data_IF_209709291367
#
_entry.id   IF_209709291367
#
_cell.length_a   1.000
_cell.length_b   1.000
_cell.length_c   1.000
_cell.angle_alpha   90.00
_cell.angle_beta   90.00
_cell.angle_gamma   90.00
#
_symmetry.space_group_name_H-M   'P 1'
#
loop_
_entity.id
_entity.type
_entity.pdbx_description
1 polymer ?
#
# COMPACT_ATOMS: atom_id res chain seq x y z
N UNK A 1 1.45 3.39 -19.74
CA UNK A 1 2.44 3.17 -18.86
C UNK A 1 3.46 4.10 -18.52
N UNK A 2 3.72 4.40 -17.59
CA UNK A 2 5.20 4.97 -16.91
C UNK A 2 6.53 3.78 -17.47
N UNK A 3 8.14 4.32 -17.62
CA UNK A 3 8.56 3.26 -17.46
C UNK A 3 8.93 3.02 -16.51
N UNK A 4 9.63 1.33 -16.57
CA UNK A 4 9.69 0.40 -15.24
C UNK A 4 11.07 0.78 -14.89
N UNK A 5 11.19 0.79 -13.63
CA UNK A 5 12.58 0.81 -13.18
C UNK A 5 13.28 -0.83 -13.02
N UNK A 6 14.36 -0.90 -13.80
CA UNK A 6 14.63 -1.93 -13.66
C UNK A 6 15.68 -2.74 -12.30
N UNK A 7 16.20 -4.12 -11.61
CA UNK A 7 16.70 -4.15 -11.05
C UNK A 7 18.33 -3.25 -11.15
N UNK A 8 18.60 -2.68 -9.88
CA UNK A 8 19.74 -1.85 -9.87
C UNK A 8 19.53 -0.50 -10.52
N UNK A 9 18.30 -0.54 -10.78
CA UNK A 9 18.39 1.36 -11.34
C UNK A 9 17.55 1.96 -10.09
N UNK A 10 17.56 3.55 -10.31
CA UNK A 10 16.73 4.48 -9.33
C UNK A 10 15.95 5.04 -10.35
N UNK A 11 15.34 5.80 -10.23
CA UNK A 11 14.32 6.57 -10.36
C UNK A 11 13.71 8.00 -9.47
N UNK A 12 13.94 8.98 -9.92
CA UNK A 12 13.62 10.00 -8.91
C UNK A 12 12.22 10.94 -9.44
N UNK A 13 11.05 11.10 -8.84
CA UNK A 13 10.10 11.67 -8.94
C UNK A 13 9.94 12.94 -7.92
N UNK A 14 9.36 14.13 -8.97
CA UNK A 14 8.92 15.19 -7.78
C UNK A 14 8.00 15.60 -7.87
N UNK A 15 6.80 15.59 -7.01
CA UNK A 15 5.71 16.18 -7.76
C UNK A 15 5.37 17.03 -5.75
N UNK A 16 4.23 18.07 -6.76
CA UNK A 16 3.59 18.88 -5.35
C UNK A 16 2.36 18.15 -5.31
N UNK A 17 2.15 17.80 -3.65
CA UNK A 17 0.76 17.91 -3.31
C UNK A 17 -0.02 19.27 -2.72
N UNK A 18 -1.26 19.27 -3.70
CA UNK A 18 -1.81 20.52 -3.49
C UNK A 18 -3.45 19.78 -3.32
N UNK A 19 -3.78 19.41 -2.30
CA UNK A 19 -4.56 19.12 -1.92
C UNK A 19 -4.95 18.76 -0.68
N UNK A 20 -6.66 18.54 -0.20
CA UNK A 20 -6.37 18.47 1.85
C UNK A 20 -5.84 17.50 2.41
N UNK A 21 -6.29 17.79 3.54
CA UNK A 21 -5.16 16.38 4.36
C UNK A 21 -6.18 14.91 4.24
N UNK A 22 -5.25 14.05 3.97
CA UNK A 22 -6.59 13.09 3.76
C UNK A 22 -5.15 11.53 3.79
N UNK A 23 -5.90 10.51 4.09
CA UNK A 23 -4.81 9.06 3.96
C UNK A 23 -5.08 8.48 2.07
N UNK A 24 -4.06 8.32 1.95
CA UNK A 24 -3.68 7.91 0.52
C UNK A 24 -3.47 6.60 0.71
N UNK A 25 -3.56 5.91 -0.28
CA UNK A 25 -2.77 4.56 -0.60
C UNK A 25 -1.67 4.34 -2.11
N UNK A 26 -0.21 4.57 -1.48
CA UNK A 26 0.81 4.45 -2.56
C UNK A 26 0.97 3.09 -3.19
N UNK A 27 1.14 2.37 -4.27
CA UNK A 27 1.23 0.94 -4.34
C UNK A 27 2.10 0.85 -5.78
N UNK A 28 2.51 -0.05 -6.52
CA UNK A 28 2.93 -0.18 -7.36
C UNK A 28 2.18 -0.52 -8.76
N UNK A 29 2.42 -0.01 -9.73
CA UNK A 29 1.22 0.35 -11.41
C UNK A 29 2.02 -0.29 -12.19
N UNK A 30 2.61 -1.31 -12.68
CA UNK A 30 3.37 -1.78 -13.28
C UNK A 30 2.28 -2.84 -14.10
N UNK A 31 2.11 -2.44 -15.86
CA UNK A 31 0.95 -3.04 -16.65
C UNK A 31 1.86 -4.43 -17.11
N UNK A 32 1.70 -5.63 -16.79
CA UNK A 32 0.12 -6.40 -15.93
C UNK A 32 0.46 -6.95 -14.57
N UNK A 33 1.66 -6.35 -14.19
CA UNK A 33 2.31 -6.92 -12.73
C UNK A 33 1.86 -6.25 -11.67
N UNK A 34 0.87 -5.17 -11.81
CA UNK A 34 0.01 -4.35 -10.81
C UNK A 34 0.07 -5.70 -9.49
N UNK A 35 -1.06 -6.40 -10.01
CA UNK A 35 -1.80 -7.14 -8.73
C UNK A 35 -0.33 -7.96 -7.93
N UNK A 36 0.16 -8.66 -8.75
CA UNK A 36 1.60 -9.07 -8.31
C UNK A 36 2.44 -7.98 -7.29
N UNK A 37 2.60 -7.52 -7.47
CA UNK A 37 3.83 -6.40 -6.86
C UNK A 37 2.67 -5.90 -5.74
N UNK A 38 1.50 -5.48 -5.45
CA UNK A 38 0.93 -5.09 -4.60
C UNK A 38 0.68 -6.40 -3.81
N UNK A 39 0.01 -7.60 -4.02
CA UNK A 39 0.43 -8.94 -2.99
C UNK A 39 1.56 -9.31 -2.00
N UNK A 40 2.60 -8.66 -2.82
CA UNK A 40 3.79 -9.24 -2.42
C UNK A 40 4.54 -7.79 -1.38
N UNK A 41 3.92 -6.81 -1.26
CA UNK A 41 3.68 -5.87 -0.63
C UNK A 41 4.28 -4.30 -0.86
N UNK A 42 4.46 -4.25 -2.31
CA UNK A 42 4.86 -3.36 -2.94
C UNK A 42 3.78 -2.06 -2.87
N UNK A 43 3.20 -1.76 -1.51
CA UNK A 43 2.09 -1.04 -1.01
C UNK A 43 2.32 -0.17 -0.08
N UNK A 44 1.80 1.39 0.15
CA UNK A 44 1.99 1.96 1.79
C UNK A 44 1.01 3.03 1.62
N UNK A 45 1.06 3.52 3.20
CA UNK A 45 -0.11 4.55 3.42
C UNK A 45 0.93 5.70 3.29
N UNK A 46 0.04 6.70 3.12
CA UNK A 46 0.56 8.09 2.60
C UNK A 46 -0.18 9.24 3.26
N UNK A 47 0.14 9.80 4.35
CA UNK A 47 -0.81 10.61 5.05
C UNK A 47 -0.46 11.74 4.45
N UNK A 48 -1.18 12.72 4.51
CA UNK A 48 -1.29 14.12 4.00
C UNK A 48 -1.92 14.85 5.08
N UNK A 49 -1.28 15.84 5.60
CA UNK A 49 -1.61 16.99 6.74
C UNK A 49 -1.87 18.13 6.27
N UNK A 50 -2.68 18.89 6.76
CA UNK A 50 -2.79 20.82 6.18
C UNK A 50 -3.19 21.44 7.64
N UNK A 51 -3.12 22.28 7.85
CA UNK A 51 -3.54 23.57 9.01
C UNK A 51 -4.78 23.41 9.26
N UNK A 52 -5.89 23.06 8.76
CA UNK A 52 -7.11 22.52 9.00
C UNK A 52 -7.07 21.34 10.11
N UNK A 53 -6.64 20.39 9.44
CA UNK A 53 -7.00 19.17 10.21
C UNK A 53 -5.87 19.22 11.34
N UNK A 54 -4.69 20.28 11.24
CA UNK A 54 -4.08 20.45 12.73
C UNK A 54 -4.81 21.45 13.90
N UNK A 55 -6.13 21.73 13.31
CA UNK A 55 -7.01 22.28 14.22
C UNK A 55 -8.10 21.44 15.10
N UNK A 56 -8.14 20.46 14.02
CA UNK A 56 -9.17 19.49 14.58
C UNK A 56 -9.08 19.03 16.12
N UNK A 57 -9.19 18.69 16.74
CA UNK A 57 -9.51 17.86 18.13
C UNK A 57 -9.07 16.16 18.10
N UNK A 58 -8.35 15.85 17.43
CA UNK A 58 -8.03 14.86 16.84
C UNK A 58 -6.96 13.95 17.49
N UNK A 59 -7.14 12.66 17.76
CA UNK A 59 -5.28 11.90 18.13
C UNK A 59 -4.51 12.35 17.72
N UNK A 60 -3.06 12.72 18.03
CA UNK A 60 -2.06 13.12 17.32
C UNK A 60 -0.71 12.24 17.29
N UNK A 61 -1.07 11.89 18.45
CA UNK A 61 0.44 11.22 18.85
C UNK A 61 0.69 9.96 18.05
N UNK A 62 1.74 10.09 16.57
CA UNK A 62 1.45 8.55 15.94
C UNK A 62 1.86 7.43 16.37
N UNK A 63 1.05 6.53 16.39
CA UNK A 63 1.75 4.75 17.26
C UNK A 63 1.45 4.89 18.67
N UNK A 64 0.62 6.02 18.86
CA UNK A 64 0.35 5.73 20.29
C UNK A 64 -1.14 5.94 20.66
N UNK A 65 -2.15 7.22 19.73
CA UNK A 65 -3.58 7.23 20.05
C UNK A 65 -3.88 7.78 18.21
N UNK A 66 -2.90 7.96 17.78
CA UNK A 66 -3.24 7.95 16.16
C UNK A 66 -2.47 6.59 15.32
N UNK A 67 -3.27 5.40 15.09
CA UNK A 67 -2.42 3.82 15.00
C UNK A 67 -2.65 4.06 13.55
N UNK A 68 -1.70 3.85 12.52
CA UNK A 68 -1.98 3.16 11.28
C UNK A 68 -2.46 1.99 10.65
N UNK A 69 -3.28 1.53 10.73
CA UNK A 69 -3.85 0.35 9.95
C UNK A 69 -3.92 -0.26 8.94
N UNK A 70 -3.15 -1.15 8.39
CA UNK A 70 -3.27 -1.81 6.66
C UNK A 70 -3.65 -3.02 7.07
N UNK A 71 -4.74 -3.18 6.51
CA UNK A 71 -6.02 -4.94 6.38
C UNK A 71 -4.86 -5.32 5.01
N UNK A 72 -4.57 -6.71 5.03
CA UNK A 72 -4.38 -7.59 3.96
C UNK A 72 -5.21 -8.75 4.15
N UNK A 73 -4.76 -9.65 3.54
CA UNK A 73 -4.80 -11.05 3.32
C UNK A 73 -3.95 -11.91 2.67
N UNK A 74 -4.05 -12.93 2.85
CA UNK A 74 -2.57 -13.72 2.46
C UNK A 74 -3.02 -15.19 2.20
N UNK A 75 -2.29 -15.47 1.31
CA UNK A 75 -2.71 -17.48 1.14
C UNK A 75 -1.47 -17.73 1.16
N UNK A 76 -0.69 -19.06 1.89
CA UNK A 76 0.75 -19.23 2.28
C UNK A 76 0.97 -20.86 1.69
N UNK A 77 1.96 -21.03 1.32
CA UNK A 77 2.38 -22.25 1.38
C UNK A 77 2.92 -23.18 2.74
N UNK A 78 2.82 -24.37 2.40
CA UNK A 78 3.23 -25.51 3.84
C UNK A 78 4.29 -25.32 4.22
N UNK A 79 5.18 -24.54 3.50
CA UNK A 79 7.06 -24.04 3.91
C UNK A 79 6.41 -22.49 4.45
N UNK A 80 5.15 -21.86 4.75
CA UNK A 80 5.66 -20.36 4.97
C UNK A 80 5.28 -19.21 3.82
N UNK A 81 6.02 -19.89 3.06
CA UNK A 81 6.17 -18.93 1.91
C UNK A 81 4.88 -17.95 0.94
N UNK A 82 4.99 -16.91 0.55
CA UNK A 82 3.61 -16.75 0.31
C UNK A 82 2.84 -17.18 -1.71
N UNK A 83 1.54 -17.88 -1.28
CA UNK A 83 1.24 -18.53 -2.54
C UNK A 83 0.85 -17.18 -3.08
N UNK A 84 1.59 -16.79 -4.12
CA UNK A 84 0.24 -15.63 -5.33
C UNK A 84 -0.19 -16.72 -6.22
N UNK A 85 -1.36 -16.63 -6.73
CA UNK A 85 -1.95 -16.90 -7.54
C UNK A 85 -2.68 -16.35 -8.36
N UNK A 86 -2.15 -16.27 -9.76
CA UNK A 86 -3.01 -15.25 -10.41
C UNK A 86 -4.28 -15.85 -11.04
N UNK A 87 -5.29 -16.43 -10.54
CA UNK A 87 -6.74 -16.93 -11.13
C UNK A 87 -7.01 -16.18 -11.48
N UNK A 88 -7.28 -16.25 -12.62
CA UNK A 88 -8.38 -14.59 -13.06
C UNK A 88 -9.34 -14.12 -12.79
N UNK A 89 -9.56 -13.50 -11.50
CA UNK A 89 -10.68 -13.37 -10.92
C UNK A 89 -11.21 -12.06 -11.14
N UNK A 90 -11.92 -11.07 -11.98
CA UNK A 90 -12.15 -10.18 -11.82
C UNK A 90 -12.43 -9.01 -10.33
N UNK A 91 -12.65 -10.06 -9.18
CA UNK A 91 -12.43 -8.99 -8.05
C UNK A 91 -10.89 -8.77 -7.19
N UNK A 92 -10.44 -9.99 -8.10
CA UNK A 92 -8.17 -9.74 -7.41
C UNK A 92 -8.03 -11.16 -6.67
N UNK A 93 -7.40 -11.08 -6.39
CA UNK A 93 -6.47 -12.74 -5.44
C UNK A 93 -7.07 -12.22 -3.58
N UNK A 94 -7.75 -13.01 -3.40
CA UNK A 94 -7.90 -12.90 -2.21
C UNK A 94 -7.38 -14.47 -1.48
N UNK A 95 -7.13 -14.33 -0.14
CA UNK A 95 -6.35 -15.53 0.72
C UNK A 95 -7.42 -15.80 1.85
N UNK A 96 -7.16 -16.63 2.62
CA UNK A 96 -8.01 -17.07 3.90
C UNK A 96 -7.59 -16.72 5.06
N UNK A 97 -6.49 -15.83 5.06
CA UNK A 97 -5.35 -15.52 6.17
C UNK A 97 -5.58 -13.92 6.53
N UNK A 98 -6.76 -13.30 7.07
CA UNK A 98 -6.00 -11.74 7.38
C UNK A 98 -5.15 -11.44 7.93
N UNK A 99 -4.33 -10.46 8.26
CA UNK A 99 -3.45 -10.10 8.26
C UNK A 99 -3.50 -8.29 8.95
N UNK A 100 -2.97 -7.91 9.93
CA UNK A 100 -2.81 -6.45 9.96
C UNK A 100 -1.47 -6.05 10.40
N UNK A 101 -0.97 -4.83 9.93
CA UNK A 101 0.30 -4.78 9.67
C UNK A 101 1.28 -5.29 9.44
N UNK A 102 0.84 -6.45 8.22
CA UNK A 102 1.95 -7.20 7.88
C UNK A 102 2.04 -8.36 8.77
#
# INVERSE_FOLDING_TARGET
CHAPVYPGESKHIDFTLDQPATTLWLHAHPCPSTAEQVWHGLAAMVIVKDDYEDSLPLPRNYGVDDIPVILQDRRFHENNQWDYRADYDPDGVAGPTAMING
#
